data_IF_388519575346
#
_entry.id   IF_388519575346
#
_cell.length_a   1.000
_cell.length_b   1.000
_cell.length_c   1.000
_cell.angle_alpha   90.00
_cell.angle_beta   90.00
_cell.angle_gamma   90.00
#
_symmetry.space_group_name_H-M   'P 1'
#
loop_
_entity.id
_entity.type
_entity.pdbx_description
1 polymer ?
#
# COMPACT_ATOMS: atom_id res chain seq x y z
N UNK A 1 -17.64 -5.11 11.46
CA UNK A 1 -18.32 -4.44 11.99
C UNK A 1 -19.32 -5.16 12.77
N UNK A 2 -19.32 -6.26 13.44
CA UNK A 2 -20.64 -7.10 13.70
C UNK A 2 -21.62 -6.99 14.89
N UNK A 3 -20.97 -5.90 15.50
CA UNK A 3 -21.56 -6.23 17.01
C UNK A 3 -22.33 -4.89 17.63
N UNK A 4 -22.86 -3.91 16.28
CA UNK A 4 -23.84 -2.85 16.62
C UNK A 4 -24.74 -3.57 16.66
N UNK A 5 -25.58 -4.41 16.21
CA UNK A 5 -26.96 -4.51 15.51
C UNK A 5 -27.66 -5.97 15.50
N UNK A 6 -27.33 -6.79 16.85
CA UNK A 6 -27.29 -8.18 16.87
C UNK A 6 -28.91 -8.49 16.22
N UNK A 7 -30.09 -7.76 16.17
CA UNK A 7 -30.98 -8.28 15.99
C UNK A 7 -31.97 -7.45 14.79
N UNK A 8 -30.65 -6.86 13.90
CA UNK A 8 -30.92 -6.31 12.55
C UNK A 8 -30.53 -6.94 11.49
N UNK A 9 -29.72 -7.99 11.98
CA UNK A 9 -28.38 -8.56 10.51
C UNK A 9 -29.46 -10.27 10.53
N UNK A 10 -29.91 -10.63 9.34
CA UNK A 10 -30.05 -11.66 9.42
C UNK A 10 -29.41 -12.54 8.88
N UNK A 11 -28.94 -12.17 7.46
CA UNK A 11 -27.83 -13.01 7.04
C UNK A 11 -26.74 -12.73 6.34
N UNK A 12 -25.16 -12.58 6.12
CA UNK A 12 -24.51 -11.52 5.52
C UNK A 12 -23.68 -12.35 4.62
N UNK A 13 -23.20 -12.53 3.87
CA UNK A 13 -22.11 -13.30 3.15
C UNK A 13 -21.46 -12.69 2.29
N UNK A 14 -19.77 -12.66 2.42
CA UNK A 14 -18.91 -11.79 1.84
C UNK A 14 -17.88 -13.40 0.70
N UNK A 15 -18.41 -13.27 -0.42
CA UNK A 15 -17.82 -14.52 -1.19
C UNK A 15 -16.82 -13.66 -2.10
N UNK A 16 -15.16 -14.04 -1.19
CA UNK A 16 -14.12 -13.30 -1.82
C UNK A 16 -13.60 -14.35 -2.91
N UNK A 17 -13.21 -13.44 -3.70
CA UNK A 17 -11.53 -14.33 -4.39
C UNK A 17 -10.50 -12.82 -4.14
N UNK A 18 -9.32 -13.84 -4.18
CA UNK A 18 -7.71 -12.81 -4.06
C UNK A 18 -7.01 -13.44 -5.39
N UNK A 19 -6.25 -12.27 -5.82
CA UNK A 19 -5.28 -13.05 -6.28
C UNK A 19 -4.06 -12.01 -6.70
N UNK A 20 -3.04 -12.69 -6.42
CA UNK A 20 -1.53 -12.09 -6.35
C UNK A 20 -0.98 -12.48 -6.89
N UNK A 21 -0.58 -11.92 -7.91
CA UNK A 21 1.00 -12.04 -9.17
C UNK A 21 1.89 -11.38 -9.05
N UNK A 22 3.30 -11.46 -8.48
CA UNK A 22 4.24 -10.96 -8.69
C UNK A 22 5.88 -11.62 -9.84
N UNK A 23 6.67 -10.92 -10.15
CA UNK A 23 7.52 -11.30 -11.04
C UNK A 23 8.70 -9.73 -10.64
N UNK A 24 9.68 -10.65 -10.07
CA UNK A 24 10.75 -10.36 -9.67
C UNK A 24 12.10 -10.45 -10.81
N UNK A 25 12.95 -9.62 -11.11
CA UNK A 25 14.11 -9.82 -11.64
C UNK A 25 15.20 -8.93 -11.07
N UNK A 26 16.42 -9.70 -10.77
CA UNK A 26 17.55 -9.02 -10.43
C UNK A 26 18.97 -9.67 -10.88
N UNK A 27 19.64 -7.98 -11.26
CA UNK A 27 21.26 -8.53 -12.03
C UNK A 27 22.52 -8.14 -10.81
N UNK A 28 23.24 -8.43 -10.89
CA UNK A 28 24.37 -7.40 -10.86
C UNK A 28 25.29 -7.58 -12.23
N UNK A 29 25.70 -6.64 -12.90
CA UNK A 29 26.07 -5.95 -13.87
C UNK A 29 27.49 -5.80 -13.64
N UNK A 30 27.83 -5.45 -12.64
CA UNK A 30 29.47 -5.48 -12.23
C UNK A 30 29.41 -5.15 -10.62
N UNK A 31 30.50 -5.52 -10.32
CA UNK A 31 30.72 -5.43 -8.61
C UNK A 31 30.51 -4.08 -7.70
N UNK A 32 29.95 -3.19 -8.94
CA UNK A 32 29.52 -1.87 -8.07
C UNK A 32 28.31 -1.40 -8.40
N UNK A 33 27.33 -2.43 -9.83
CA UNK A 33 26.35 -1.98 -10.03
C UNK A 33 25.18 -2.92 -9.95
N UNK A 34 24.14 -3.20 -9.50
CA UNK A 34 22.79 -4.14 -9.05
C UNK A 34 21.70 -3.24 -9.70
N UNK A 35 20.69 -4.33 -10.37
CA UNK A 35 19.54 -3.53 -10.84
C UNK A 35 18.44 -4.82 -10.52
N UNK A 36 17.48 -3.83 -10.45
CA UNK A 36 16.08 -4.70 -9.58
C UNK A 36 14.83 -4.26 -10.61
N UNK A 37 14.18 -5.41 -10.90
CA UNK A 37 13.07 -4.57 -11.79
C UNK A 37 12.12 -5.84 -10.78
N UNK A 38 10.78 -4.72 -10.50
CA UNK A 38 9.75 -5.79 -9.85
C UNK A 38 8.77 -5.45 -10.99
N UNK A 39 7.48 -6.52 -11.22
CA UNK A 39 6.00 -6.26 -11.75
C UNK A 39 5.40 -6.82 -10.94
N UNK A 40 4.21 -6.47 -10.56
CA UNK A 40 3.23 -7.18 -9.65
C UNK A 40 1.60 -7.03 -10.57
N UNK A 41 0.48 -7.77 -10.46
CA UNK A 41 -0.68 -7.49 -10.06
C UNK A 41 -1.86 -8.13 -9.00
N UNK A 42 -2.24 -7.68 -8.38
CA UNK A 42 -3.52 -7.72 -7.28
C UNK A 42 -4.70 -7.52 -7.91
N UNK A 43 -5.61 -8.69 -7.22
CA UNK A 43 -7.13 -8.02 -7.70
C UNK A 43 -7.82 -9.07 -6.63
N UNK A 44 -9.19 -8.23 -5.77
CA UNK A 44 -9.74 -8.65 -4.79
C UNK A 44 -11.01 -8.13 -5.32
N UNK A 45 -11.83 -9.34 -5.42
CA UNK A 45 -13.13 -9.29 -6.11
C UNK A 45 -14.01 -9.82 -4.98
N UNK A 46 -15.08 -9.46 -4.53
CA UNK A 46 -16.19 -9.47 -3.75
C UNK A 46 -17.59 -9.50 -4.33
N UNK A 47 -18.43 -10.58 -4.18
CA UNK A 47 -19.77 -10.15 -4.09
C UNK A 47 -20.58 -10.20 -2.53
N UNK A 48 -21.04 -9.18 -2.73
CA UNK A 48 -21.48 -8.88 -1.25
C UNK A 48 -23.56 -9.40 -0.82
N UNK A 49 -23.43 -10.19 -0.11
CA UNK A 49 -25.13 -10.02 0.41
C UNK A 49 -25.37 -9.77 1.71
N UNK A 50 -26.41 -8.92 1.80
CA UNK A 50 -26.99 -8.63 3.25
C UNK A 50 -28.02 -8.94 3.31
N UNK A 51 -28.27 -9.10 4.33
CA UNK A 51 -30.14 -9.55 4.62
C UNK A 51 -30.54 -9.09 5.87
N UNK A 52 -31.44 -7.86 6.07
CA UNK A 52 -32.10 -7.55 7.08
C UNK A 52 -33.27 -8.15 7.81
N UNK A 53 -33.57 -8.44 9.12
CA UNK A 53 -34.66 -8.84 9.62
C UNK A 53 -35.45 -7.20 9.44
N UNK A 54 -36.38 -7.10 9.34
CA UNK A 54 -37.77 -6.13 9.60
C UNK A 54 -38.11 -6.17 10.83
N UNK A 55 -38.04 -4.62 11.83
CA UNK A 55 -38.37 -4.31 12.83
C UNK A 55 -39.94 -3.55 12.69
N UNK A 56 -40.76 -3.65 14.13
CA UNK A 56 -41.76 -2.91 13.82
C UNK A 56 -41.42 -1.34 14.42
N UNK A 57 -42.45 -1.26 14.45
CA UNK A 57 -42.19 0.33 15.13
C UNK A 57 -41.94 0.22 16.86
N UNK A 58 -42.00 -0.39 17.10
CA UNK A 58 -41.45 -0.60 18.68
C UNK A 58 -40.00 -1.66 18.92
N UNK A 59 -39.47 -1.86 17.90
CA UNK A 59 -38.48 -2.51 17.65
C UNK A 59 -38.26 -4.21 17.76
N UNK A 60 -39.36 -4.84 17.85
CA UNK A 60 -39.64 -6.21 18.00
C UNK A 60 -39.72 -6.71 16.40
N UNK A 61 -39.09 -7.94 16.08
CA UNK A 61 -39.18 -8.47 15.30
C UNK A 61 -40.35 -9.14 14.54
N UNK A 62 -40.51 -8.35 13.15
CA UNK A 62 -42.01 -8.94 12.51
C UNK A 62 -42.00 -10.19 11.88
N UNK A 63 -40.18 -11.01 11.98
CA UNK A 63 -40.39 -12.15 11.01
C UNK A 63 -40.38 -12.06 9.73
N UNK A 64 -40.65 -10.97 8.85
CA UNK A 64 -40.21 -10.22 7.52
C UNK A 64 -38.46 -9.84 7.38
N UNK A 65 -37.96 -10.83 6.32
CA UNK A 65 -36.78 -9.87 5.80
C UNK A 65 -37.14 -8.84 4.52
N UNK A 66 -35.26 -8.27 4.56
CA UNK A 66 -35.03 -7.19 3.56
C UNK A 66 -33.82 -7.19 2.71
N UNK A 67 -33.99 -7.20 1.70
CA UNK A 67 -33.15 -7.59 0.92
C UNK A 67 -31.75 -6.12 1.46
N UNK A 68 -30.70 -5.92 1.30
CA UNK A 68 -30.02 -4.74 1.32
C UNK A 68 -29.30 -4.46 0.11
N UNK A 69 -28.13 -5.85 0.31
CA UNK A 69 -27.23 -6.12 -0.73
C UNK A 69 -27.70 -7.55 -1.66
N UNK A 70 -27.43 -7.78 -2.67
CA UNK A 70 -27.79 -8.89 -3.19
C UNK A 70 -26.87 -9.10 -4.44
N UNK A 71 -25.84 -10.07 -4.19
CA UNK A 71 -24.61 -10.64 -5.32
C UNK A 71 -24.27 -8.93 -5.69
N UNK A 72 -24.05 -7.88 -4.44
CA UNK A 72 -23.56 -6.80 -5.02
C UNK A 72 -21.94 -6.65 -4.97
N UNK A 73 -21.54 -6.80 -6.10
CA UNK A 73 -20.37 -6.77 -6.51
C UNK A 73 -18.94 -5.26 -5.79
N UNK A 74 -17.66 -5.83 -5.46
CA UNK A 74 -17.06 -4.84 -4.23
C UNK A 74 -15.77 -5.30 -4.84
N UNK A 75 -15.02 -4.38 -4.98
CA UNK A 75 -13.34 -5.03 -5.70
C UNK A 75 -12.90 -3.95 -6.21
N UNK A 76 -11.79 -4.40 -6.10
CA UNK A 76 -9.93 -3.66 -5.87
C UNK A 76 -9.05 -4.37 -7.18
N UNK A 77 -8.42 -3.38 -7.60
CA UNK A 77 -7.32 -4.16 -9.07
C UNK A 77 -6.40 -2.92 -8.57
N UNK A 78 -5.32 -3.37 -8.45
CA UNK A 78 -3.96 -2.78 -8.62
C UNK A 78 -2.67 -3.62 -9.27
N UNK A 79 -2.02 -2.84 -10.02
CA UNK A 79 -0.65 -3.71 -11.02
C UNK A 79 0.03 -2.17 -10.92
N UNK A 80 1.66 -2.36 -10.99
CA UNK A 80 2.54 -1.91 -10.83
C UNK A 80 3.82 -2.54 -11.38
N UNK A 81 4.89 -1.67 -11.38
CA UNK A 81 6.36 -1.99 -11.83
C UNK A 81 7.34 -0.64 -10.98
N UNK A 82 8.29 -1.72 -10.21
CA UNK A 82 9.28 -1.05 -9.69
C UNK A 82 10.69 -1.06 -10.52
N UNK A 83 11.66 -0.06 -10.71
CA UNK A 83 13.03 -0.29 -11.60
C UNK A 83 13.68 0.19 -10.80
N UNK A 84 14.64 -0.20 -10.03
CA UNK A 84 15.53 0.32 -8.75
C UNK A 84 17.11 -0.06 -9.50
N UNK A 85 17.71 1.05 -9.50
CA UNK A 85 19.10 0.43 -9.46
C UNK A 85 20.59 1.15 -7.80
N UNK A 86 21.01 -0.05 -7.79
CA UNK A 86 22.37 0.11 -6.83
C UNK A 86 23.69 0.31 -6.85
N UNK A 87 23.94 1.47 -6.61
CA UNK A 87 25.23 1.85 -7.16
C UNK A 87 26.67 2.07 -6.44
N UNK A 88 27.42 1.59 -6.13
CA UNK A 88 28.73 1.87 -5.35
C UNK A 88 29.36 3.16 -5.48
N UNK A 89 28.97 4.58 -5.70
CA UNK A 89 29.69 5.37 -6.44
C UNK A 89 30.62 5.93 -5.69
N UNK A 90 30.90 5.28 -4.30
CA UNK A 90 32.17 5.59 -3.99
C UNK A 90 32.42 4.22 -2.64
N UNK A 91 34.00 4.06 -2.23
CA UNK A 91 34.12 2.85 -1.70
C UNK A 91 33.07 3.06 0.53
N UNK A 92 33.27 4.89 0.38
CA UNK A 92 32.56 5.25 1.79
C UNK A 92 30.86 5.31 1.73
N UNK A 93 30.38 5.03 0.08
CA UNK A 93 28.80 5.20 -0.21
C UNK A 93 28.36 4.73 -1.09
N UNK A 94 27.23 4.22 -1.10
CA UNK A 94 26.27 3.65 -2.00
C UNK A 94 24.72 4.71 -2.59
N UNK A 95 24.48 4.47 -3.74
CA UNK A 95 23.42 5.37 -4.13
C UNK A 95 22.66 4.60 -4.37
N UNK A 96 21.23 4.67 -4.03
CA UNK A 96 19.97 3.64 -4.57
C UNK A 96 18.99 4.76 -5.14
N UNK A 97 18.64 4.58 -6.37
CA UNK A 97 17.73 5.20 -7.29
C UNK A 97 16.88 4.39 -8.08
N UNK A 98 15.61 5.27 -7.66
CA UNK A 98 14.55 4.11 -8.58
C UNK A 98 13.55 4.61 -9.20
N UNK A 99 12.36 4.53 -9.96
CA UNK A 99 11.26 4.34 -10.14
C UNK A 99 9.93 3.91 -10.08
N UNK A 100 8.79 3.95 -9.75
CA UNK A 100 8.05 3.22 -9.36
C UNK A 100 6.34 3.66 -9.90
N UNK A 101 5.70 2.81 -10.65
CA UNK A 101 4.59 2.85 -11.28
C UNK A 101 3.32 2.16 -10.48
N UNK A 102 2.07 2.72 -9.73
CA UNK A 102 1.38 2.08 -9.20
C UNK A 102 -0.08 2.51 -10.58
N UNK A 103 -1.27 1.79 -10.65
CA UNK A 103 -2.18 1.75 -10.77
C UNK A 103 -3.09 1.30 -10.16
N UNK A 104 -4.30 1.82 -9.84
CA UNK A 104 -5.29 1.82 -8.82
C UNK A 104 -6.69 1.69 -9.55
N UNK A 105 -7.40 0.83 -9.48
CA UNK A 105 -9.07 0.98 -9.57
C UNK A 105 -9.33 0.20 -8.56
N UNK A 106 -10.79 1.00 -7.93
CA UNK A 106 -11.70 0.37 -7.14
C UNK A 106 -13.27 0.37 -7.54
N UNK A 107 -13.81 -0.30 -7.83
CA UNK A 107 -15.37 -0.83 -7.94
C UNK A 107 -16.05 -1.10 -6.98
N UNK A 108 -17.47 -0.38 -6.16
CA UNK A 108 -17.93 -0.42 -5.20
C UNK A 108 -19.21 -0.03 -5.14
N UNK A 109 -19.83 -1.45 -5.84
CA UNK A 109 -21.36 -1.06 -5.95
C UNK A 109 -22.51 -1.24 -4.33
N UNK A 110 -22.19 -1.36 -3.66
CA UNK A 110 -22.33 -1.94 -2.31
C UNK A 110 -22.75 -0.38 -1.59
N UNK A 111 -21.57 0.63 -1.63
CA UNK A 111 -21.58 1.49 -1.33
C UNK A 111 -21.95 3.00 -2.71
N UNK A 112 -21.73 2.86 -3.52
CA UNK A 112 -22.20 3.19 -4.61
C UNK A 112 -21.05 4.14 -5.25
N UNK A 113 -19.56 4.03 -4.99
CA UNK A 113 -18.46 5.08 -5.30
C UNK A 113 -18.41 4.57 -6.77
N UNK A 114 -18.20 5.67 -6.96
CA UNK A 114 -17.90 5.62 -9.08
C UNK A 114 -16.57 4.90 -9.07
N UNK A 115 -16.76 4.70 -10.34
CA UNK A 115 -15.46 3.51 -10.69
C UNK A 115 -14.33 4.44 -11.18
N UNK A 116 -13.45 4.68 -10.23
CA UNK A 116 -12.55 5.31 -9.94
C UNK A 116 -11.42 4.70 -10.25
N UNK A 117 -10.03 5.15 -11.07
CA UNK A 117 -8.85 5.06 -10.89
C UNK A 117 -7.94 6.00 -10.71
N UNK A 118 -6.97 5.48 -10.49
CA UNK A 118 -5.75 6.95 -9.86
C UNK A 118 -4.76 5.51 -10.34
N UNK A 119 -3.45 6.67 -10.86
CA UNK A 119 -2.29 6.05 -11.21
C UNK A 119 -1.16 6.97 -10.41
N UNK A 120 -0.12 6.31 -10.13
CA UNK A 120 0.63 7.49 -9.25
C UNK A 120 1.77 6.83 -9.65
N UNK A 121 2.79 7.77 -9.90
CA UNK A 121 4.38 7.67 -10.44
C UNK A 121 4.86 7.95 -9.73
N UNK A 122 6.10 7.47 -9.20
CA UNK A 122 7.41 7.85 -7.79
C UNK A 122 8.69 7.57 -8.23
N UNK A 123 9.32 8.89 -8.04
CA UNK A 123 10.89 9.03 -8.36
C UNK A 123 11.50 8.78 -6.79
N UNK A 124 12.46 7.96 -6.60
CA UNK A 124 13.09 7.87 -5.42
C UNK A 124 14.54 8.09 -5.65
N UNK A 125 14.96 8.02 -4.49
CA UNK A 125 16.84 8.38 -4.39
C UNK A 125 16.64 8.06 -2.79
N UNK A 126 18.10 7.41 -2.30
CA UNK A 126 19.00 7.22 -1.67
C UNK A 126 20.18 7.33 -1.24
N UNK A 127 21.18 8.27 -0.85
CA UNK A 127 22.56 7.58 -0.45
C UNK A 127 22.58 6.88 1.00
N UNK A 128 23.43 5.78 1.05
CA UNK A 128 23.90 5.15 2.23
C UNK A 128 25.47 5.32 2.44
N UNK A 129 25.70 5.30 3.56
CA UNK A 129 27.11 5.47 4.18
C UNK A 129 27.41 3.84 4.57
N UNK A 130 28.88 3.32 4.04
CA UNK A 130 29.41 2.28 4.09
C UNK A 130 30.29 2.19 5.65
N UNK A 131 30.34 1.33 6.36
CA UNK A 131 31.34 1.21 7.08
C UNK A 131 33.08 1.72 6.85
N UNK A 132 33.13 2.23 5.79
CA UNK A 132 34.31 2.84 5.09
C UNK A 132 34.39 4.41 5.65
N UNK A 133 33.39 5.15 5.40
CA UNK A 133 33.04 6.33 6.35
C UNK A 133 33.19 5.87 7.61
N UNK A 134 32.13 5.21 8.31
CA UNK A 134 32.09 5.26 9.80
C UNK A 134 32.08 3.43 10.00
N UNK A 135 33.49 3.11 11.25
CA UNK A 135 33.37 1.90 11.15
C UNK A 135 32.21 0.95 11.91
N UNK A 136 31.32 1.81 12.57
CA UNK A 136 30.06 1.23 13.61
C UNK A 136 28.98 1.97 13.26
N UNK A 137 28.92 2.81 12.32
CA UNK A 137 27.24 3.60 11.70
C UNK A 137 27.10 3.30 10.20
N UNK A 138 26.09 2.80 10.28
CA UNK A 138 25.36 3.24 8.76
C UNK A 138 24.31 4.81 8.75
N UNK A 139 24.54 5.39 8.06
CA UNK A 139 23.67 5.89 7.96
C UNK A 139 22.93 6.29 6.96
N UNK A 140 21.86 6.97 6.44
CA UNK A 140 20.95 6.93 4.94
C UNK A 140 20.31 8.18 5.35
N UNK A 141 20.07 8.74 3.69
CA UNK A 141 18.64 10.02 3.40
C UNK A 141 18.65 9.39 2.18
N UNK A 142 17.09 9.64 2.41
CA UNK A 142 16.37 9.04 1.50
C UNK A 142 15.07 10.05 0.89
N UNK A 143 15.11 9.96 -0.14
CA UNK A 143 14.05 11.03 -0.62
C UNK A 143 12.96 10.18 -1.76
N UNK A 144 11.67 10.32 -1.33
CA UNK A 144 10.89 10.45 -2.41
C UNK A 144 9.83 11.25 -3.35
N UNK A 145 9.28 11.27 -4.08
CA UNK A 145 8.46 12.26 -5.21
C UNK A 145 7.36 11.34 -5.56
N UNK A 146 6.21 11.35 -4.92
CA UNK A 146 4.88 10.99 -5.61
C UNK A 146 3.79 11.64 -6.29
N UNK A 147 3.96 11.16 -7.61
CA UNK A 147 2.93 11.84 -8.46
C UNK A 147 1.52 11.24 -9.00
N UNK A 148 -0.01 11.43 -8.16
CA UNK A 148 -0.79 10.82 -7.85
C UNK A 148 -1.33 11.64 -9.45
N UNK A 149 -1.98 10.89 -10.15
CA UNK A 149 -3.11 11.56 -11.52
C UNK A 149 -3.70 12.12 -10.75
N UNK A 150 -4.43 12.24 -10.17
CA UNK A 150 -6.00 13.08 -9.17
C UNK A 150 -5.89 13.93 -8.18
N UNK A 151 -4.56 13.66 -7.29
CA UNK A 151 -4.14 14.48 -6.44
C UNK A 151 -2.37 15.07 -6.20
N UNK A 152 -2.69 15.76 -5.36
CA UNK A 152 -1.65 16.72 -5.64
C UNK A 152 -0.04 15.93 -5.06
N UNK A 153 1.40 16.66 -5.91
CA UNK A 153 2.21 15.91 -5.77
C UNK A 153 2.90 15.93 -4.72
N UNK A 154 3.46 14.77 -3.55
CA UNK A 154 4.08 14.48 -2.04
C UNK A 154 5.27 14.48 -2.30
N UNK A 155 5.94 15.19 -1.25
CA UNK A 155 7.97 14.76 -1.61
C UNK A 155 7.68 14.23 0.21
N UNK A 156 8.24 12.74 0.21
CA UNK A 156 8.45 11.85 1.41
C UNK A 156 9.92 11.73 1.85
N UNK A 157 10.69 12.05 2.89
CA UNK A 157 12.09 12.05 3.21
C UNK A 157 12.02 11.10 4.45
N UNK A 158 13.59 10.49 4.30
CA UNK A 158 13.52 9.74 5.42
C UNK A 158 15.16 9.88 5.80
N UNK A 159 15.63 10.22 7.10
CA UNK A 159 17.18 9.67 7.76
C UNK A 159 16.88 8.61 8.56
N UNK A 160 17.61 7.88 8.31
CA UNK A 160 18.22 6.81 9.21
C UNK A 160 19.29 6.35 9.39
N UNK A 161 19.37 5.38 10.53
CA UNK A 161 20.94 5.24 11.26
C UNK A 161 20.76 4.08 12.26
N UNK A 162 21.91 3.12 12.29
CA UNK A 162 22.10 2.51 12.79
C UNK A 162 23.52 2.39 13.64
N UNK A 163 23.65 2.39 14.72
CA UNK A 163 25.15 2.27 15.53
C UNK A 163 25.38 1.16 16.19
N UNK A 164 26.24 0.24 16.04
CA UNK A 164 26.76 -0.59 16.69
C UNK A 164 27.62 -0.02 17.77
N UNK A 165 27.07 -0.20 18.87
CA UNK A 165 27.66 -0.10 20.59
C UNK A 165 28.53 -0.89 20.89
N UNK A 166 28.42 -2.30 20.94
CA UNK A 166 29.54 -3.26 20.94
C UNK A 166 29.28 -4.27 19.87
N UNK A 167 29.35 -5.68 19.91
CA UNK A 167 29.17 -6.82 18.93
C UNK A 167 27.80 -7.56 19.36
N UNK A 168 27.25 -7.23 20.57
CA UNK A 168 25.68 -7.53 21.02
C UNK A 168 25.14 -6.62 20.91
N UNK A 169 25.23 -5.48 20.88
CA UNK A 169 24.43 -4.05 21.15
C UNK A 169 24.34 -3.15 19.75
N UNK A 170 23.11 -2.56 19.27
CA UNK A 170 23.00 -1.58 18.54
C UNK A 170 21.63 -0.56 18.95
N UNK A 171 21.90 0.37 18.24
CA UNK A 171 20.96 1.49 18.32
C UNK A 171 20.22 1.96 16.69
N UNK A 172 19.09 1.75 16.81
CA UNK A 172 18.46 2.05 15.86
C UNK A 172 17.49 3.55 15.68
N UNK A 173 17.71 4.58 14.46
CA UNK A 173 16.72 5.31 14.52
C UNK A 173 16.68 5.33 13.52
N UNK A 174 15.24 6.41 12.91
CA UNK A 174 14.40 6.62 12.11
C UNK A 174 13.60 7.72 12.50
N UNK A 175 14.03 8.75 11.38
CA UNK A 175 13.06 9.90 11.06
C UNK A 175 12.70 10.44 9.63
N UNK A 176 11.70 10.88 9.78
CA UNK A 176 10.70 11.02 7.80
C UNK A 176 9.59 11.51 8.05
N UNK A 177 8.89 11.98 6.82
CA UNK A 177 7.48 12.38 6.76
C UNK A 177 6.96 11.24 6.22
N UNK A 178 5.62 11.08 6.24
CA UNK A 178 5.44 9.94 5.45
C UNK A 178 4.18 10.43 4.53
N UNK A 179 3.76 9.80 3.40
CA UNK A 179 2.25 10.27 2.70
C UNK A 179 1.53 9.16 2.56
N UNK A 180 0.23 9.37 2.79
CA UNK A 180 -0.91 8.62 2.74
C UNK A 180 -1.56 8.51 1.39
N UNK A 181 -2.06 8.09 0.04
CA UNK A 181 -2.68 8.42 -0.07
C UNK A 181 -4.41 8.55 0.27
N UNK A 182 -5.14 9.06 0.21
CA UNK A 182 -6.29 9.43 0.68
C UNK A 182 -7.11 8.60 0.33
N UNK A 183 -8.00 7.64 1.50
CA UNK A 183 -8.72 6.70 1.15
C UNK A 183 -10.03 7.20 0.38
N UNK A 184 -10.75 6.30 -0.57
CA UNK A 184 -11.64 6.30 -1.27
C UNK A 184 -12.88 7.38 -0.12
N UNK A 185 -12.93 6.65 1.04
CA UNK A 185 -13.83 7.73 2.14
C UNK A 185 -12.89 9.16 1.79
N UNK A 186 -12.20 9.73 2.33
CA UNK A 186 -11.76 11.08 2.34
C UNK A 186 -11.58 11.17 1.17
N UNK A 187 -11.91 10.96 -0.50
CA UNK A 187 -11.86 11.42 -1.59
C UNK A 187 -13.28 11.40 -1.99
N UNK A 188 -13.81 11.05 -1.52
CA UNK A 188 -15.21 11.02 -2.11
C UNK A 188 -16.53 11.32 -1.08
N UNK A 189 -16.33 11.28 0.49
CA UNK A 189 -17.37 11.21 1.34
C UNK A 189 -16.96 12.78 2.11
#
# INVERSE_FOLDING_TARGET
>A
MDFGRPCLNHDTINARSETLLSTKFETRVNDRVQLFLKAYRHTWDTDYTRIYNVLDDNGNLTGETRVVNDDTYWGYKDYGFNAMLEWAVAPQADLVVGFDQQNYRAEDDVWRIADEKEQVNAVFAQVRSTPQLFENTVLALGVRNNRPSESRDSTVWNLSGKHALSDRWYVQGNLGTSFRLPDAEALFL
#
